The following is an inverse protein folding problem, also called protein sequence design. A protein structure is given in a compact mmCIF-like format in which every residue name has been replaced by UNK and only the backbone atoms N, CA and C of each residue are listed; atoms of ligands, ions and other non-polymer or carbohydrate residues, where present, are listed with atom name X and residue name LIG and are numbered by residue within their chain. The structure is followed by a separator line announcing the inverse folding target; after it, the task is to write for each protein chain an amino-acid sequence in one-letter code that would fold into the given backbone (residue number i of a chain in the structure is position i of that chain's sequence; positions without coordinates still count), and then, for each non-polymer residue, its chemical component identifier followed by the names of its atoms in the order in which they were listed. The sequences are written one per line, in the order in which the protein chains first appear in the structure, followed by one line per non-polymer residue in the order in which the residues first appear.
data_IF_808835186307
#
_entry.id   IF_808835186307
#
_cell.length_a   1.000
_cell.length_b   1.000
_cell.length_c   1.000
_cell.angle_alpha   90.00
_cell.angle_beta   90.00
_cell.angle_gamma   90.00
#
_symmetry.space_group_name_H-M   'P 1'
#
loop_
_entity.id
_entity.type
_entity.pdbx_description
1 polymer ?
#
# COMPACT_ATOMS: atom_id res chain seq x y z
N UNK A 1 24.20 -1.14 25.80
CA UNK A 1 24.39 -1.09 24.69
C UNK A 1 22.94 -0.24 24.17
N UNK A 2 23.26 0.93 23.41
CA UNK A 2 22.45 1.89 23.43
C UNK A 2 21.23 1.67 22.09
N UNK A 3 20.62 1.09 21.54
CA UNK A 3 19.61 0.86 20.38
C UNK A 3 18.41 0.49 20.29
N UNK A 4 17.58 0.43 21.97
CA UNK A 4 16.33 0.52 21.59
C UNK A 4 15.53 1.40 21.77
N UNK A 5 15.21 2.16 20.23
CA UNK A 5 14.87 3.06 20.13
C UNK A 5 13.47 2.98 20.50
N UNK A 6 13.37 3.47 21.74
CA UNK A 6 12.09 3.48 22.37
C UNK A 6 10.79 4.46 21.74
N UNK A 7 9.73 4.26 21.60
CA UNK A 7 8.51 5.12 21.43
C UNK A 7 8.87 6.54 22.07
N UNK A 8 9.74 7.31 22.79
CA UNK A 8 9.91 8.37 23.12
C UNK A 8 10.90 9.08 22.27
N UNK A 9 12.21 7.89 21.95
CA UNK A 9 13.06 8.72 20.66
C UNK A 9 12.64 9.09 19.21
N UNK A 10 11.53 8.40 19.33
CA UNK A 10 11.05 8.23 17.88
C UNK A 10 10.09 9.72 17.82
N UNK A 11 9.44 9.51 19.26
CA UNK A 11 8.60 10.90 19.26
C UNK A 11 9.04 11.84 19.14
N UNK A 12 10.58 12.33 20.05
CA UNK A 12 11.56 13.07 19.91
C UNK A 12 11.43 13.60 18.25
N UNK A 13 12.28 12.76 17.38
CA UNK A 13 12.53 13.08 16.19
C UNK A 13 11.36 13.32 15.44
N UNK A 14 10.13 12.76 15.34
CA UNK A 14 9.07 13.28 14.75
C UNK A 14 8.84 14.63 15.32
N UNK A 15 8.93 14.98 16.38
CA UNK A 15 8.41 16.52 16.68
C UNK A 15 9.40 17.18 15.39
N UNK A 16 10.59 17.29 16.10
CA UNK A 16 12.09 17.49 15.19
C UNK A 16 11.49 17.86 13.83
N UNK A 17 11.05 16.90 12.84
CA UNK A 17 10.72 16.70 11.75
C UNK A 17 9.25 17.36 11.47
N UNK A 18 8.62 17.48 12.12
CA UNK A 18 7.16 18.37 12.32
C UNK A 18 7.68 19.93 12.30
N UNK A 19 8.96 20.43 13.07
CA UNK A 19 9.08 21.86 13.46
C UNK A 19 9.72 22.22 11.75
N UNK A 20 10.74 21.12 11.10
CA UNK A 20 11.46 21.29 9.67
C UNK A 20 10.24 21.85 8.79
N UNK A 21 9.68 20.51 8.48
CA UNK A 21 8.60 20.59 7.57
C UNK A 21 7.15 21.13 7.57
N UNK A 22 6.99 21.14 9.03
CA UNK A 22 4.95 21.19 9.31
C UNK A 22 4.67 19.85 9.55
N UNK A 23 3.31 20.21 10.50
CA UNK A 23 2.50 18.91 11.01
C UNK A 23 1.54 18.91 9.59
N UNK A 24 1.10 20.28 9.02
CA UNK A 24 0.58 20.04 7.45
C UNK A 24 0.93 19.07 6.44
N UNK A 25 2.38 18.88 6.47
CA UNK A 25 3.04 18.38 5.41
C UNK A 25 3.36 16.84 5.37
N UNK A 26 3.55 16.14 6.77
CA UNK A 26 2.83 15.00 6.63
C UNK A 26 1.77 14.37 5.64
N UNK A 27 0.20 15.04 6.58
CA UNK A 27 -0.83 14.71 6.08
C UNK A 27 -0.86 14.89 4.67
N UNK A 28 -0.69 15.77 3.93
CA UNK A 28 -0.52 16.24 2.60
C UNK A 28 0.40 15.52 1.75
N UNK A 29 1.63 14.99 1.86
CA UNK A 29 2.29 13.99 1.95
C UNK A 29 2.29 12.56 1.45
N UNK A 30 1.63 11.89 2.78
CA UNK A 30 0.31 10.94 3.02
C UNK A 30 -0.82 10.82 2.12
N UNK A 31 -1.68 11.92 1.63
CA UNK A 31 -2.50 11.95 0.73
C UNK A 31 -2.11 12.07 -0.63
N UNK A 32 -0.99 12.32 -1.07
CA UNK A 32 0.15 12.48 -2.03
C UNK A 32 0.29 10.79 -2.80
N UNK A 33 0.55 9.97 -1.38
CA UNK A 33 1.38 8.79 -1.75
C UNK A 33 0.25 7.90 -1.75
N UNK A 34 -0.79 8.23 -1.42
CA UNK A 34 -2.14 7.09 -0.84
C UNK A 34 -3.27 7.27 -2.76
N UNK A 35 -2.74 8.51 -3.18
CA UNK A 35 -3.41 8.72 -4.42
C UNK A 35 -2.55 8.31 -5.53
N UNK A 36 -1.83 8.15 -5.62
CA UNK A 36 -0.39 7.28 -6.15
C UNK A 36 -0.81 5.98 -6.41
N UNK A 37 -1.05 5.49 -5.04
CA UNK A 37 -0.83 3.79 -4.79
C UNK A 37 -2.47 3.78 -5.49
N UNK A 38 -3.72 4.16 -5.08
CA UNK A 38 -4.75 4.08 -5.55
C UNK A 38 -4.67 3.69 -7.11
N UNK A 39 -4.25 4.83 -7.37
CA UNK A 39 -4.47 5.21 -9.13
C UNK A 39 -3.51 3.81 -9.47
N UNK A 40 -2.03 3.06 -9.73
CA UNK A 40 -1.33 2.67 -9.78
C UNK A 40 -2.15 1.28 -9.44
N UNK A 41 -2.92 0.81 -8.29
CA UNK A 41 -3.58 -0.23 -8.16
C UNK A 41 -5.06 -0.37 -9.01
N UNK A 42 -5.18 0.51 -9.43
CA UNK A 42 -6.28 0.83 -10.59
C UNK A 42 -5.49 0.27 -11.93
N UNK A 43 -5.08 0.96 -12.46
CA UNK A 43 -4.28 1.32 -13.60
C UNK A 43 -4.03 -0.85 -13.69
N UNK A 44 -3.26 -1.35 -12.91
CA UNK A 44 -2.76 -2.75 -12.90
C UNK A 44 -3.72 -3.62 -12.75
N UNK A 45 -5.12 -3.21 -12.60
CA UNK A 45 -6.27 -4.14 -12.72
C UNK A 45 -6.65 -4.21 -13.85
N UNK A 46 -6.58 -3.06 -14.29
CA UNK A 46 -7.35 -2.83 -15.70
C UNK A 46 -6.36 -3.36 -16.67
N UNK A 47 -4.90 -3.60 -16.30
CA UNK A 47 -4.33 -4.26 -17.38
C UNK A 47 -4.58 -5.92 -17.01
N UNK A 48 -4.50 -6.11 -15.61
CA UNK A 48 -5.32 -7.80 -15.53
C UNK A 48 -5.86 -8.27 -16.33
N UNK A 49 -7.10 -7.31 -16.26
CA UNK A 49 -8.67 -7.67 -17.25
C UNK A 49 -8.28 -7.55 -18.42
N UNK A 50 -7.49 -6.96 -19.33
CA UNK A 50 -7.36 -7.17 -20.66
C UNK A 50 -6.16 -8.01 -21.18
N UNK A 51 -5.57 -8.44 -19.89
CA UNK A 51 -4.86 -9.72 -20.27
C UNK A 51 -5.46 -11.04 -19.87
N UNK A 52 -7.11 -10.75 -19.73
CA UNK A 52 -7.61 -11.61 -19.13
C UNK A 52 -7.15 -12.97 -18.62
N UNK A 53 -6.37 -12.37 -17.38
CA UNK A 53 -5.30 -13.14 -16.33
C UNK A 53 -6.59 -13.72 -15.36
N UNK A 54 -7.71 -13.47 -15.38
CA UNK A 54 -8.45 -14.07 -14.31
C UNK A 54 -8.93 -15.84 -14.83
N UNK A 55 -8.89 -15.77 -16.24
CA UNK A 55 -9.14 -17.18 -16.82
C UNK A 55 -8.00 -18.21 -16.63
N UNK A 56 -6.59 -17.96 -15.97
CA UNK A 56 -5.88 -18.60 -15.31
C UNK A 56 -6.17 -19.19 -13.91
N UNK A 57 -6.82 -17.98 -13.19
CA UNK A 57 -6.98 -19.20 -11.71
C UNK A 57 -8.60 -19.78 -11.67
N UNK A 58 -9.33 -19.37 -12.35
CA UNK A 58 -10.59 -20.84 -12.68
C UNK A 58 -10.09 -21.40 -12.53
N UNK A 59 -10.56 -22.48 -11.17
CA UNK A 59 -10.37 -23.70 -10.99
C UNK A 59 -10.86 -24.34 -12.13
N UNK A 60 -9.75 -25.22 -13.03
CA UNK A 60 -10.97 -25.67 -14.00
C UNK A 60 -11.91 -26.86 -13.36
N UNK A 61 -13.35 -26.40 -13.01
CA UNK A 61 -14.36 -27.14 -12.72
C UNK A 61 -14.23 -28.66 -13.21
N UNK A 62 -13.65 -30.13 -12.49
CA UNK A 62 -13.45 -30.90 -13.02
C UNK A 62 -14.57 -31.99 -12.79
N UNK A 63 -14.63 -32.19 -14.65
CA UNK A 63 -15.88 -32.83 -15.24
C UNK A 63 -16.04 -34.20 -14.44
N UNK A 64 -16.23 -34.90 -13.47
CA UNK A 64 -16.31 -35.43 -12.75
C UNK A 64 -16.81 -35.38 -11.70
N UNK A 65 -17.77 -34.51 -11.21
CA UNK A 65 -18.55 -34.12 -9.94
C UNK A 65 -19.97 -33.84 -10.49
N UNK A 66 -20.30 -34.63 -11.09
CA UNK A 66 -22.05 -35.21 -11.52
C UNK A 66 -22.05 -36.54 -12.41
N UNK A 67 -21.46 -37.93 -10.91
CA UNK A 67 -21.83 -38.88 -11.08
C UNK A 67 -22.36 -39.69 -9.98
#
# INVERSE_FOLDING_TARGET
MPFSIGMSELMLIMVLALLLFGPNKLPEFARGIARAINNFKRAAEDVKQELNLDDFDKPRKSPFEEK
#
